data_IF_048043102536
#
_entry.id   IF_048043102536
#
_cell.length_a   1.000
_cell.length_b   1.000
_cell.length_c   1.000
_cell.angle_alpha   90.00
_cell.angle_beta   90.00
_cell.angle_gamma   90.00
#
_symmetry.space_group_name_H-M   'P 1'
#
loop_
_entity.id
_entity.type
_entity.pdbx_description
1 polymer ?
#
# COMPACT_ATOMS: atom_id res chain seq x y z
N UNK A 1 -2.59 -25.68 40.24
CA UNK A 1 -2.40 -26.51 38.48
C UNK A 1 -3.91 -26.42 38.03
N UNK A 2 -4.24 -25.76 37.47
CA UNK A 2 -5.91 -25.80 36.82
C UNK A 2 -5.27 -25.79 35.35
N UNK A 3 -5.07 -27.02 34.83
CA UNK A 3 -5.21 -27.46 33.13
C UNK A 3 -6.31 -26.78 32.69
N UNK A 4 -6.74 -25.28 32.20
CA UNK A 4 -7.29 -25.02 31.25
C UNK A 4 -7.62 -26.01 30.25
N UNK A 5 -8.30 -26.89 30.03
CA UNK A 5 -9.06 -27.34 28.90
C UNK A 5 -9.46 -26.30 27.78
N UNK A 6 -8.70 -26.29 27.11
CA UNK A 6 -9.34 -24.79 25.82
C UNK A 6 -10.10 -25.93 25.02
N UNK A 7 -11.50 -24.86 25.58
CA UNK A 7 -12.67 -24.74 24.45
C UNK A 7 -12.26 -25.28 23.30
N UNK A 8 -12.86 -25.49 22.39
CA UNK A 8 -12.77 -25.68 20.96
C UNK A 8 -12.90 -24.23 20.33
N UNK A 9 -12.50 -23.03 20.39
CA UNK A 9 -12.66 -21.85 20.09
C UNK A 9 -13.31 -21.58 19.46
N UNK A 10 -14.14 -20.57 19.48
CA UNK A 10 -15.43 -19.83 19.07
C UNK A 10 -14.77 -19.32 17.75
N UNK A 11 -15.70 -19.49 16.66
CA UNK A 11 -15.78 -19.39 15.13
C UNK A 11 -15.38 -17.84 15.38
N UNK A 12 -16.32 -17.24 16.25
CA UNK A 12 -16.64 -15.40 16.70
C UNK A 12 -15.76 -15.37 17.86
N UNK A 13 -15.11 -13.75 17.60
CA UNK A 13 -14.45 -13.32 18.82
C UNK A 13 -15.64 -12.45 19.52
N UNK A 14 -15.10 -12.14 21.00
CA UNK A 14 -15.81 -11.11 21.26
C UNK A 14 -16.47 -9.99 20.51
N UNK A 15 -17.08 -9.39 21.04
CA UNK A 15 -17.32 -8.03 20.55
C UNK A 15 -16.41 -7.02 20.63
N UNK A 16 -15.74 -6.57 21.83
CA UNK A 16 -14.74 -6.24 22.54
C UNK A 16 -13.38 -6.42 21.59
N UNK A 17 -12.83 -7.41 20.95
CA UNK A 17 -11.78 -7.85 19.97
C UNK A 17 -12.03 -7.01 19.12
N UNK A 18 -13.57 -6.93 18.08
CA UNK A 18 -13.78 -6.84 16.49
C UNK A 18 -14.12 -5.00 16.79
N UNK A 19 -14.41 -4.49 18.35
CA UNK A 19 -14.11 -2.71 18.31
C UNK A 19 -12.87 -2.44 18.41
N UNK A 20 -11.62 -3.00 18.88
CA UNK A 20 -10.42 -2.91 18.92
C UNK A 20 -9.92 -2.99 17.16
N UNK A 21 -10.63 -4.02 16.68
CA UNK A 21 -9.42 -4.22 15.57
C UNK A 21 -10.24 -2.76 14.14
N UNK A 22 -11.25 -2.58 14.39
CA UNK A 22 -12.55 -1.38 14.07
C UNK A 22 -11.75 -0.26 14.02
N UNK A 23 -11.37 0.12 15.21
CA UNK A 23 -10.81 0.66 15.79
C UNK A 23 -9.11 1.81 15.54
N UNK A 24 -8.18 0.31 14.32
CA UNK A 24 -7.51 0.19 14.11
C UNK A 24 -7.63 0.29 12.86
N UNK A 25 -8.20 -0.44 12.00
CA UNK A 25 -8.31 -0.38 10.76
C UNK A 25 -9.39 0.71 9.64
N UNK A 26 -10.09 1.58 11.09
CA UNK A 26 -11.48 2.44 10.15
C UNK A 26 -10.29 3.98 10.40
N UNK A 27 -9.39 4.22 11.20
CA UNK A 27 -8.47 5.35 11.32
C UNK A 27 -7.75 4.71 9.88
N UNK A 28 -7.11 3.93 9.32
CA UNK A 28 -5.92 3.79 7.99
C UNK A 28 -6.58 3.74 6.60
N UNK A 29 -8.24 3.18 6.89
CA UNK A 29 -8.92 3.30 6.03
C UNK A 29 -9.32 5.08 5.61
N UNK A 30 -9.54 5.80 6.43
CA UNK A 30 -9.95 7.32 6.08
C UNK A 30 -9.03 7.73 5.68
N UNK A 31 -7.50 7.19 6.26
CA UNK A 31 -6.47 8.13 5.83
C UNK A 31 -6.17 8.14 4.51
N UNK A 32 -6.19 6.48 3.62
CA UNK A 32 -6.06 6.28 2.25
C UNK A 32 -6.84 6.52 1.06
N UNK A 33 -8.07 7.05 2.37
CA UNK A 33 -9.37 7.52 1.39
C UNK A 33 -8.94 8.64 1.13
N UNK A 34 -9.02 9.70 1.79
CA UNK A 34 -8.10 10.70 2.40
C UNK A 34 -6.68 10.88 0.83
N UNK A 35 -6.09 10.56 1.15
CA UNK A 35 -5.00 10.58 0.08
C UNK A 35 -5.30 10.24 -1.43
N UNK A 36 -5.98 9.33 -1.58
CA UNK A 36 -6.43 8.79 -3.00
C UNK A 36 -7.61 10.20 -3.24
N UNK A 37 -7.91 10.86 -2.31
CA UNK A 37 -8.99 12.05 -2.50
C UNK A 37 -8.43 13.16 -3.32
N UNK A 38 -6.82 13.41 -2.85
CA UNK A 38 -6.31 14.49 -3.01
C UNK A 38 -5.61 14.15 -4.23
N UNK A 39 -5.07 12.78 -4.56
CA UNK A 39 -4.56 12.62 -6.05
C UNK A 39 -5.50 12.77 -7.07
N UNK A 40 -6.80 12.97 -6.59
CA UNK A 40 -7.34 12.72 -7.67
C UNK A 40 -7.86 14.60 -8.06
N UNK A 41 -7.51 15.39 -6.90
CA UNK A 41 -8.28 16.55 -6.94
C UNK A 41 -6.86 17.26 -7.40
N UNK A 42 -5.75 16.91 -7.08
CA UNK A 42 -4.43 17.01 -7.93
C UNK A 42 -4.17 17.39 -9.26
N UNK A 43 -4.54 15.91 -9.54
CA UNK A 43 -5.03 15.40 -11.09
C UNK A 43 -5.84 16.68 -11.70
N UNK A 44 -7.25 16.60 -11.34
CA UNK A 44 -7.86 17.27 -12.19
C UNK A 44 -8.06 18.77 -11.82
N UNK A 45 -6.84 19.27 -11.25
CA UNK A 45 -6.56 20.78 -11.22
C UNK A 45 -5.50 21.10 -11.81
N UNK A 46 -4.20 20.08 -12.26
CA UNK A 46 -3.31 20.12 -13.34
C UNK A 46 -3.50 19.70 -14.76
N UNK A 47 -5.32 18.93 -14.65
CA UNK A 47 -6.10 18.86 -16.18
C UNK A 47 -6.40 19.79 -16.81
N UNK A 48 -6.64 20.99 -16.04
CA UNK A 48 -7.01 22.41 -16.45
C UNK A 48 -5.61 23.26 -17.14
N UNK A 49 -4.36 22.71 -17.26
CA UNK A 49 -3.14 23.45 -17.92
C UNK A 49 -2.89 23.08 -19.28
N UNK A 50 -3.62 21.76 -19.66
CA UNK A 50 -3.75 21.39 -21.18
C UNK A 50 -2.92 19.86 -21.17
N UNK A 51 -2.99 18.98 -22.08
CA UNK A 51 -2.56 17.63 -21.83
C UNK A 51 -0.95 17.64 -22.06
N UNK A 52 -0.22 18.31 -22.41
CA UNK A 52 0.97 18.24 -22.60
C UNK A 52 1.53 18.63 -21.18
N UNK A 53 1.23 19.28 -20.54
CA UNK A 53 1.64 19.63 -19.23
C UNK A 53 1.43 18.71 -18.02
N UNK A 54 -0.42 18.21 -18.53
CA UNK A 54 -1.03 16.80 -17.81
C UNK A 54 -0.16 15.35 -17.81
N UNK A 55 0.23 15.33 -18.86
CA UNK A 55 0.85 14.14 -19.40
C UNK A 55 2.51 13.90 -18.68
N UNK A 56 3.33 15.31 -18.75
CA UNK A 56 4.61 15.62 -18.12
C UNK A 56 4.24 15.14 -16.51
N UNK A 57 3.47 15.74 -16.03
CA UNK A 57 3.18 15.53 -14.33
C UNK A 57 2.84 13.98 -14.18
N UNK A 58 1.75 12.79 -14.85
CA UNK A 58 1.88 11.69 -14.98
C UNK A 58 3.26 10.49 -14.88
N UNK A 59 4.04 11.20 -16.12
CA UNK A 59 4.75 10.36 -16.54
C UNK A 59 5.82 10.46 -15.21
N UNK A 60 6.15 11.42 -14.56
CA UNK A 60 6.80 11.68 -13.29
C UNK A 60 6.06 11.10 -12.26
N UNK A 61 4.84 11.22 -12.55
CA UNK A 61 4.15 10.43 -11.21
C UNK A 61 4.44 8.67 -11.22
N UNK A 62 4.88 8.17 -11.96
CA UNK A 62 5.63 6.79 -12.22
C UNK A 62 6.10 6.85 -11.90
N UNK A 63 7.32 7.41 -11.55
CA UNK A 63 9.00 7.08 -10.59
C UNK A 63 8.08 7.50 -8.98
N UNK A 64 7.56 8.36 -9.13
CA UNK A 64 7.23 8.97 -7.83
C UNK A 64 6.48 7.64 -6.85
N UNK A 65 5.75 7.01 -7.81
CA UNK A 65 4.96 5.66 -7.35
C UNK A 65 5.79 4.42 -7.06
N UNK A 66 6.79 4.02 -8.19
CA UNK A 66 7.65 3.17 -7.87
C UNK A 66 8.40 3.63 -6.43
N UNK A 67 8.94 4.99 -6.03
CA UNK A 67 9.66 5.08 -5.00
C UNK A 67 8.99 4.98 -3.72
N UNK A 68 7.52 5.46 -3.42
CA UNK A 68 6.34 4.50 -2.90
C UNK A 68 6.24 3.01 -2.57
N UNK A 69 6.26 2.25 -3.52
CA UNK A 69 6.15 1.51 -3.48
C UNK A 69 7.46 0.65 -2.38
N UNK A 70 8.63 1.19 -2.86
CA UNK A 70 9.85 0.53 -2.03
C UNK A 70 9.34 1.24 -0.99
N UNK A 71 9.41 2.79 -0.34
CA UNK A 71 9.31 3.18 0.75
C UNK A 71 8.06 1.92 1.77
N UNK A 72 7.06 1.32 1.24
CA UNK A 72 6.36 1.13 1.98
C UNK A 72 6.18 -0.19 2.19
N UNK A 73 7.23 -0.71 1.48
CA UNK A 73 8.03 -2.15 1.09
C UNK A 73 8.69 -2.38 2.74
N UNK A 74 9.56 -1.35 2.60
CA UNK A 74 10.77 -0.95 3.74
C UNK A 74 9.94 -1.19 4.97
N UNK A 75 8.71 -0.22 5.02
CA UNK A 75 8.14 0.12 6.09
C UNK A 75 7.57 -1.05 6.94
N UNK A 76 6.76 -1.86 5.90
CA UNK A 76 6.12 -3.08 5.76
C UNK A 76 7.22 -4.27 6.50
N UNK A 77 8.69 -4.43 5.54
CA UNK A 77 9.63 -4.94 6.55
C UNK A 77 10.32 -5.00 7.93
N UNK A 78 10.07 -3.47 8.19
CA UNK A 78 10.41 -3.23 9.57
C UNK A 78 9.59 -3.45 10.95
N UNK A 79 7.95 -3.27 10.44
CA UNK A 79 6.48 -3.04 11.08
C UNK A 79 6.61 -4.29 11.36
N UNK A 80 6.80 -5.52 10.75
CA UNK A 80 6.68 -7.11 11.01
C UNK A 80 7.16 -7.29 12.57
N UNK A 81 8.85 -6.28 12.80
CA UNK A 81 9.05 -6.78 14.01
C UNK A 81 9.18 -5.49 14.99
N UNK A 82 8.95 -4.37 14.26
CA UNK A 82 8.21 -3.02 15.27
C UNK A 82 6.82 -3.68 16.26
N UNK A 83 5.64 -4.09 15.19
CA UNK A 83 4.72 -5.12 15.92
C UNK A 83 4.81 -6.01 17.09
N UNK A 84 5.78 -6.61 16.71
CA UNK A 84 6.05 -7.54 17.98
C UNK A 84 7.21 -7.38 18.86
N UNK A 85 7.90 -6.07 18.62
CA UNK A 85 8.53 -5.57 19.95
C UNK A 85 7.78 -4.79 20.85
N UNK A 86 6.66 -4.08 20.15
CA UNK A 86 6.13 -3.71 20.76
C UNK A 86 4.99 -4.61 21.53
N UNK A 87 4.51 -5.55 21.17
CA UNK A 87 3.76 -6.89 21.93
C UNK A 87 4.94 -6.82 23.11
N UNK A 88 6.41 -7.04 22.89
CA UNK A 88 7.10 -7.50 24.00
C UNK A 88 7.20 -6.76 25.04
N UNK A 89 7.31 -4.99 24.68
CA UNK A 89 7.57 -4.18 25.56
C UNK A 89 9.15 -3.80 25.54
N UNK A 90 10.05 -4.50 24.42
CA UNK A 90 11.35 -3.66 24.05
C UNK A 90 11.20 -2.46 23.61
N UNK A 91 11.56 -1.69 23.98
CA UNK A 91 11.78 -0.98 23.03
C UNK A 91 13.59 -1.05 22.47
N UNK A 92 14.15 -1.47 22.89
CA UNK A 92 15.86 -1.83 21.77
C UNK A 92 15.76 -2.23 20.39
N UNK A 93 14.32 -3.17 20.75
CA UNK A 93 14.31 -4.06 19.48
C UNK A 93 13.59 -3.22 18.36
N UNK A 94 12.40 -2.11 19.32
CA UNK A 94 11.74 -0.85 18.47
C UNK A 94 12.36 -0.06 17.81
N UNK A 95 13.57 0.65 18.33
CA UNK A 95 14.72 1.27 17.86
C UNK A 95 15.38 0.60 16.65
N UNK A 96 15.87 -0.45 16.48
CA UNK A 96 16.53 -1.14 15.87
C UNK A 96 16.02 -1.42 14.67
N UNK A 97 14.08 -1.72 14.66
CA UNK A 97 13.16 -1.79 13.96
C UNK A 97 13.76 -0.07 12.95
N UNK A 98 12.89 0.76 13.79
CA UNK A 98 13.28 1.98 13.00
C UNK A 98 15.07 2.79 12.78
N UNK A 99 15.36 2.05 13.30
CA UNK A 99 16.90 2.60 12.50
C UNK A 99 16.90 1.53 11.16
N UNK A 100 16.49 0.23 10.99
CA UNK A 100 16.57 -0.28 9.49
C UNK A 100 15.63 0.66 8.72
N UNK A 101 14.80 0.84 8.75
CA UNK A 101 13.88 1.65 7.99
C UNK A 101 14.47 2.90 7.88
N UNK A 102 15.08 3.79 8.83
CA UNK A 102 15.59 5.06 8.76
C UNK A 102 16.90 4.63 7.13
N UNK A 103 17.79 3.54 7.41
CA UNK A 103 18.92 3.41 7.16
C UNK A 103 18.51 2.93 5.24
N UNK A 104 17.48 2.17 5.04
CA UNK A 104 17.22 1.81 3.59
C UNK A 104 16.32 2.84 2.99
N UNK A 105 16.21 3.73 3.87
CA UNK A 105 14.92 4.54 3.31
C UNK A 105 16.11 5.69 2.86
N UNK A 106 16.69 5.71 3.72
CA UNK A 106 18.27 6.97 3.69
C UNK A 106 18.91 6.21 2.23
N UNK A 107 19.47 5.06 1.67
CA UNK A 107 19.42 4.83 0.56
C UNK A 107 18.31 4.56 -0.60
N UNK A 108 16.96 4.47 -0.66
CA UNK A 108 15.90 4.64 -1.27
C UNK A 108 15.97 5.87 -1.70
N UNK A 109 16.16 7.35 -1.13
CA UNK A 109 16.29 9.06 -0.95
C UNK A 109 17.63 8.93 -2.13
N UNK A 110 19.03 8.60 -1.67
CA UNK A 110 19.92 8.42 -2.32
C UNK A 110 19.49 8.39 -4.03
N UNK A 111 19.12 6.92 -4.56
CA UNK A 111 18.91 6.72 -5.00
C UNK A 111 17.81 7.17 -6.20
N UNK A 112 16.81 7.84 -5.31
CA UNK A 112 15.36 8.31 -5.91
C UNK A 112 15.88 9.68 -6.22
N UNK A 113 16.92 10.44 -5.49
CA UNK A 113 17.45 12.13 -5.63
C UNK A 113 18.20 11.70 -7.09
N UNK A 114 19.14 10.57 -7.25
CA UNK A 114 20.08 10.90 -8.43
C UNK A 114 19.13 10.32 -9.79
N UNK A 115 17.91 9.70 -9.97
CA UNK A 115 16.80 9.49 -10.76
C UNK A 115 16.22 11.27 -11.29
N UNK A 116 15.86 11.75 -10.08
CA UNK A 116 14.93 13.09 -10.21
C UNK A 116 16.31 14.52 -10.72
N UNK A 117 17.36 14.37 -9.69
CA UNK A 117 18.28 15.20 -10.34
C UNK A 117 19.38 15.56 -11.32
N UNK A 118 19.87 14.11 -11.46
CA UNK A 118 20.88 13.91 -12.40
C UNK A 118 20.45 12.85 -13.36
N UNK A 119 19.50 12.33 -13.65
CA UNK A 119 18.85 11.17 -14.58
C UNK A 119 17.80 11.96 -14.95
N UNK A 120 16.99 12.40 -14.76
CA UNK A 120 15.41 13.19 -15.52
C UNK A 120 15.22 12.95 -16.51
N UNK A 121 15.88 13.38 -17.56
CA UNK A 121 15.75 12.94 -18.97
C UNK A 121 15.49 11.93 -19.20
N UNK A 122 17.00 11.18 -19.22
CA UNK A 122 16.86 9.75 -19.43
C UNK A 122 16.07 8.49 -19.04
N UNK A 123 15.77 8.62 -18.23
CA UNK A 123 14.87 7.76 -17.15
C UNK A 123 13.25 8.12 -17.69
N UNK A 124 13.16 9.41 -17.92
CA UNK A 124 11.55 9.64 -18.41
C UNK A 124 11.59 9.14 -20.25
N UNK A 125 12.81 9.71 -21.14
CA UNK A 125 12.76 9.02 -22.25
C UNK A 125 11.92 8.29 -22.49
N UNK A 126 12.37 6.99 -22.05
CA UNK A 126 12.28 5.61 -22.00
C UNK A 126 10.70 5.49 -22.18
N UNK A 127 9.73 6.12 -21.18
CA UNK A 127 8.66 6.15 -21.01
C UNK A 127 7.64 6.98 -22.50
N UNK A 128 8.33 7.99 -23.07
CA UNK A 128 7.68 8.51 -23.72
C UNK A 128 7.52 8.12 -25.30
N UNK A 129 8.65 6.98 -25.97
CA UNK A 129 9.39 6.47 -26.81
C UNK A 129 8.08 6.67 -27.96
N UNK A 130 8.19 6.97 -29.35
CA UNK A 130 7.14 6.94 -30.17
C UNK A 130 5.82 8.03 -29.83
N UNK A 131 6.24 8.31 -29.04
CA UNK A 131 5.09 9.95 -29.19
C UNK A 131 5.54 11.37 -30.06
N UNK A 132 4.52 11.65 -30.34
CA UNK A 132 4.57 12.87 -31.73
C UNK A 132 4.84 13.98 -30.87
N UNK A 133 4.61 14.27 -29.17
CA UNK A 133 5.01 15.28 -28.86
C UNK A 133 6.14 14.65 -27.72
N UNK A 134 6.79 14.03 -27.74
CA UNK A 134 8.02 13.61 -26.92
C UNK A 134 8.74 14.59 -25.91
N UNK A 135 9.07 15.48 -27.20
CA UNK A 135 9.90 16.08 -26.43
C UNK A 135 9.29 18.07 -25.69
N UNK A 136 7.97 18.07 -26.49
CA UNK A 136 7.28 19.27 -25.33
C UNK A 136 6.81 18.08 -23.67
N UNK A 137 6.60 16.86 -23.71
CA UNK A 137 6.09 16.25 -22.68
C UNK A 137 7.21 16.00 -21.57
N UNK A 138 8.42 15.90 -22.56
CA UNK A 138 9.69 15.90 -21.62
C UNK A 138 10.18 16.90 -21.09
N UNK A 139 10.10 17.98 -21.57
CA UNK A 139 10.58 19.19 -20.85
C UNK A 139 9.77 19.62 -19.81
N UNK A 140 8.33 19.46 -19.65
CA UNK A 140 7.62 19.51 -18.54
C UNK A 140 7.45 18.23 -17.46
N UNK A 141 8.15 17.20 -17.76
CA UNK A 141 8.30 16.00 -16.81
C UNK A 141 9.53 16.45 -15.96
N UNK A 142 10.60 16.45 -17.04
CA UNK A 142 11.48 16.84 -16.10
C UNK A 142 11.97 18.23 -15.16
N UNK A 143 10.92 19.14 -15.50
CA UNK A 143 10.94 20.24 -14.41
C UNK A 143 10.32 19.74 -13.68
N UNK A 144 9.30 19.32 -13.79
CA UNK A 144 8.33 18.89 -12.58
C UNK A 144 8.84 17.80 -11.25
N UNK A 145 9.67 17.24 -12.40
CA UNK A 145 10.38 15.98 -11.64
C UNK A 145 11.63 16.18 -10.80
N UNK A 146 12.18 17.26 -11.46
CA UNK A 146 13.66 17.79 -10.33
C UNK A 146 12.91 18.85 -9.75
N UNK A 147 11.34 19.03 -9.48
CA UNK A 147 11.14 19.68 -7.84
C UNK A 147 10.37 18.83 -7.18
N UNK A 148 10.35 17.58 -7.66
CA UNK A 148 9.95 16.57 -7.06
C UNK A 148 10.81 15.82 -6.09
N UNK A 149 12.14 16.03 -6.74
CA UNK A 149 13.21 15.34 -5.76
C UNK A 149 13.46 15.46 -4.57
N UNK A 150 13.06 16.89 -4.02
CA UNK A 150 13.19 18.09 -2.82
C UNK A 150 11.94 17.00 -1.96
N UNK A 151 10.77 16.42 -2.65
CA UNK A 151 10.03 16.16 -1.58
C UNK A 151 10.23 14.83 -1.64
N UNK A 152 11.76 13.93 -2.14
CA UNK A 152 11.60 12.64 -1.40
C UNK A 152 12.16 12.57 -0.18
N UNK A 153 12.71 13.22 0.39
CA UNK A 153 13.36 13.22 2.33
C UNK A 153 12.05 13.11 2.90
N UNK A 154 10.86 14.46 2.90
CA UNK A 154 9.52 14.66 3.86
C UNK A 154 8.82 13.45 3.68
N UNK A 155 8.51 13.22 2.31
CA UNK A 155 7.80 11.96 1.88
C UNK A 155 8.26 10.79 3.08
N UNK A 156 9.53 10.56 2.95
CA UNK A 156 10.15 9.24 3.56
C UNK A 156 9.82 9.18 4.84
N UNK A 157 10.59 10.17 5.47
CA UNK A 157 10.13 10.47 7.19
C UNK A 157 8.71 10.41 7.65
N UNK A 158 7.81 10.98 6.82
CA UNK A 158 6.73 11.06 6.89
C UNK A 158 6.07 9.61 7.07
N UNK A 159 6.57 8.61 6.06
CA UNK A 159 5.85 7.62 5.99
C UNK A 159 6.66 6.68 6.91
N UNK A 160 7.79 6.94 7.55
CA UNK A 160 8.38 5.93 8.33
C UNK A 160 7.96 6.24 9.73
N UNK A 161 7.50 7.45 9.96
CA UNK A 161 6.87 7.46 11.21
C UNK A 161 5.29 7.38 11.31
N UNK A 162 4.51 7.74 10.10
CA UNK A 162 3.61 7.12 9.91
C UNK A 162 3.15 5.92 10.51
N UNK A 163 3.76 4.78 9.74
CA UNK A 163 4.08 3.17 9.31
C UNK A 163 4.42 3.06 11.00
N UNK A 164 5.54 3.80 11.66
CA UNK A 164 5.68 3.41 12.95
C UNK A 164 4.99 3.78 14.48
N UNK A 165 3.71 4.85 14.12
CA UNK A 165 2.53 4.91 15.02
C UNK A 165 1.59 3.68 14.74
N UNK A 166 1.31 3.48 13.46
CA UNK A 166 0.22 2.30 13.14
C UNK A 166 0.54 1.30 13.80
N UNK A 167 2.15 0.61 13.49
CA UNK A 167 2.44 -0.54 14.02
C UNK A 167 2.44 -0.75 16.06
N UNK A 168 2.27 0.15 16.40
CA UNK A 168 1.95 0.52 17.87
C UNK A 168 0.67 0.42 18.19
N UNK A 169 -0.12 0.61 17.39
CA UNK A 169 -1.61 1.08 17.52
C UNK A 169 -2.25 2.53 17.29
N UNK A 170 -1.01 3.37 17.18
CA UNK A 170 -1.84 4.88 17.45
C UNK A 170 -2.17 4.99 16.16
N UNK A 171 -3.14 4.90 15.46
CA UNK A 171 -3.03 5.12 13.84
C UNK A 171 -4.34 6.34 13.73
N UNK A 172 -4.88 7.25 15.04
CA UNK A 172 -5.29 8.34 14.80
C UNK A 172 -4.40 9.47 14.55
N UNK A 173 -3.11 9.55 14.46
CA UNK A 173 -2.14 10.74 15.22
C UNK A 173 -1.92 10.51 13.41
N UNK A 174 -1.14 9.72 12.78
CA UNK A 174 -1.55 9.50 11.44
C UNK A 174 -2.70 10.35 10.38
N UNK A 175 -3.52 9.98 10.72
CA UNK A 175 -4.78 10.31 10.30
C UNK A 175 -5.06 11.46 10.44
N UNK A 176 -4.72 12.34 11.43
CA UNK A 176 -5.25 14.20 11.48
C UNK A 176 -3.76 14.54 11.63
N UNK A 177 -3.01 13.91 11.05
CA UNK A 177 -1.44 14.70 10.61
C UNK A 177 -1.77 14.74 8.34
N UNK A 178 -2.53 13.44 8.32
CA UNK A 178 -2.46 13.40 6.99
C UNK A 178 -3.78 14.19 6.41
N UNK A 179 -4.66 14.64 7.06
CA UNK A 179 -5.89 15.38 7.04
C UNK A 179 -5.09 16.90 7.12
N UNK A 180 -4.58 17.37 8.02
CA UNK A 180 -4.16 18.84 8.13
C UNK A 180 -3.35 18.67 6.67
N UNK A 181 -2.23 17.96 6.25
CA UNK A 181 -1.49 18.42 5.48
C UNK A 181 -2.09 17.99 3.88
N UNK A 182 -3.18 17.14 3.96
CA UNK A 182 -4.44 17.57 2.71
C UNK A 182 -4.45 18.86 2.24
N UNK A 183 -5.26 19.76 3.42
CA UNK A 183 -6.02 20.80 3.63
C UNK A 183 -4.56 21.93 3.29
N UNK A 184 -3.42 21.64 3.46
CA UNK A 184 -2.60 22.48 3.23
C UNK A 184 -2.20 22.32 1.95
N UNK A 185 -1.89 21.09 1.05
CA UNK A 185 -1.58 20.76 -0.12
C UNK A 185 -2.81 21.50 -1.11
N UNK A 186 -3.71 20.94 -0.63
CA UNK A 186 -5.49 21.99 -1.44
C UNK A 186 -5.26 23.01 -1.45
N UNK A 187 -5.06 24.07 -0.55
CA UNK A 187 -4.84 25.33 -0.63
C UNK A 187 -3.50 26.04 -1.07
N UNK A 188 -2.87 25.09 -0.99
CA UNK A 188 -1.23 26.22 -2.27
C UNK A 188 -1.49 25.61 -3.38
N UNK A 189 -2.50 24.41 -3.50
CA UNK A 189 -2.31 24.06 -5.05
C UNK A 189 -2.97 25.43 -5.75
N UNK A 190 -4.33 25.74 -5.41
CA UNK A 190 -5.23 26.72 -5.69
C UNK A 190 -4.25 28.00 -5.47
N UNK A 191 -3.39 28.20 -4.50
CA UNK A 191 -2.90 29.94 -4.83
C UNK A 191 -1.79 29.32 -5.59
N UNK A 192 -0.67 28.56 -5.74
CA UNK A 192 0.25 28.43 -6.75
C UNK A 192 -0.22 28.27 -8.06
N UNK A 193 -0.78 27.08 -8.33
CA UNK A 193 -1.44 27.04 -10.30
C UNK A 193 -1.97 27.95 -10.80
N UNK A 194 -3.02 28.46 -10.31
CA UNK A 194 -3.77 29.39 -10.75
C UNK A 194 -3.28 30.92 -10.30
N UNK A 195 -2.85 30.87 -9.77
CA UNK A 195 -1.47 32.56 -9.55
C UNK A 195 -3.02 32.96 -8.31
N UNK A 196 -3.46 32.85 -7.18
CA UNK A 196 -4.83 34.06 -6.48
C UNK A 196 -3.80 34.13 -5.25
N UNK A 197 -4.85 35.08 -4.64
CA UNK A 197 -4.27 35.79 -3.57
C UNK A 197 -2.93 36.78 -4.09
N UNK A 198 -2.47 37.35 -5.47
CA UNK A 198 -1.60 37.84 -5.67
C UNK A 198 -0.03 36.94 -5.82
N UNK A 199 -0.30 35.48 -5.63
CA UNK A 199 0.82 34.60 -5.96
C UNK A 199 1.10 34.59 -7.66
N UNK A 200 2.79 34.33 -8.19
CA UNK A 200 2.85 34.17 -9.34
C UNK A 200 1.68 32.54 -9.93
N UNK A 201 1.25 32.55 -11.23
CA UNK A 201 0.73 31.36 -11.59
C UNK A 201 1.96 30.43 -12.34
N UNK A 202 2.40 29.89 -11.23
CA UNK A 202 3.39 28.61 -11.73
C UNK A 202 2.90 27.29 -12.20
N UNK A 203 1.54 27.17 -12.23
CA UNK A 203 0.53 26.01 -12.92
C UNK A 203 1.69 24.95 -12.31
N UNK A 204 2.19 24.28 -13.00
CA UNK A 204 2.59 22.57 -12.94
C UNK A 204 3.78 22.44 -12.30
N UNK A 205 4.35 23.46 -11.91
CA UNK A 205 5.98 23.83 -11.20
C UNK A 205 4.79 24.73 -9.64
N UNK A 206 3.75 25.04 -9.92
CA UNK A 206 2.93 25.17 -8.68
C UNK A 206 2.52 24.31 -7.87
N UNK A 207 2.25 23.07 -9.11
CA UNK A 207 1.58 22.02 -7.98
C UNK A 207 2.40 21.58 -7.06
N UNK A 208 3.70 21.05 -7.93
CA UNK A 208 4.88 20.91 -7.28
C UNK A 208 5.51 21.19 -5.96
N UNK A 209 5.54 22.57 -6.04
CA UNK A 209 5.92 23.47 -4.66
C UNK A 209 4.78 22.86 -3.61
N UNK A 210 3.30 22.79 -4.18
CA UNK A 210 1.98 23.14 -3.04
C UNK A 210 2.83 21.42 -2.21
N UNK A 211 3.06 20.26 -3.51
CA UNK A 211 2.86 19.16 -2.60
C UNK A 211 4.05 18.79 -2.02
N UNK A 212 5.21 19.82 -2.37
CA UNK A 212 6.33 19.67 -0.92
C UNK A 212 6.17 20.68 0.30
N UNK A 213 5.40 21.35 0.29
CA UNK A 213 4.93 22.36 1.57
C UNK A 213 4.45 21.72 2.02
N UNK A 214 3.54 20.84 1.75
CA UNK A 214 2.19 20.02 2.37
C UNK A 214 3.08 18.97 2.86
N UNK A 215 3.90 18.34 2.13
CA UNK A 215 4.81 16.62 2.88
C UNK A 215 5.95 17.40 3.78
N UNK A 216 6.65 18.71 3.60
CA UNK A 216 7.41 19.23 4.90
C UNK A 216 6.10 19.61 6.63
N UNK A 217 5.60 19.91 5.84
CA UNK A 217 4.36 20.34 7.04
C UNK A 217 3.94 18.86 7.58
N UNK A 218 3.87 17.61 6.79
CA UNK A 218 3.19 16.28 7.18
C UNK A 218 4.59 15.70 8.14
N UNK A 219 5.57 15.80 7.41
CA UNK A 219 7.44 16.08 8.28
C UNK A 219 7.46 16.45 9.58
N UNK A 220 6.99 17.70 9.67
CA UNK A 220 7.26 18.67 10.79
C UNK A 220 6.16 18.15 12.28
N UNK A 221 5.04 18.34 11.37
CA UNK A 221 3.74 18.00 12.31
C UNK A 221 4.56 16.04 13.00
N UNK A 222 4.96 15.36 12.65
CA UNK A 222 5.32 14.08 13.10
C UNK A 222 6.54 14.37 13.66
N UNK A 223 7.62 15.11 13.32
CA UNK A 223 8.93 15.51 14.03
C UNK A 223 8.56 15.89 15.34
N UNK A 224 7.31 16.77 15.79
CA UNK A 224 7.42 17.97 16.60
C UNK A 224 6.40 16.64 17.60
N UNK A 225 5.55 15.31 16.98
CA UNK A 225 4.62 14.91 17.87
C UNK A 225 5.19 13.23 18.79
N UNK A 226 6.58 13.30 17.88
CA UNK A 226 7.60 12.22 18.51
C UNK A 226 8.23 12.99 19.66
N UNK A 227 8.79 14.16 19.42
CA UNK A 227 9.87 14.41 19.79
C UNK A 227 9.00 15.17 21.82
N UNK A 228 7.67 15.46 21.32
CA UNK A 228 6.93 16.01 22.83
C UNK A 228 6.24 14.64 23.32
N UNK A 229 5.92 13.72 22.50
CA UNK A 229 5.06 12.38 22.92
C UNK A 229 6.09 11.38 23.26
N UNK A 230 6.80 11.33 22.76
CA UNK A 230 8.42 10.38 22.88
C UNK A 230 7.18 8.93 22.74
N UNK A 231 6.62 8.30 21.49
CA UNK A 231 6.36 7.55 21.85
C UNK A 231 7.83 5.95 21.60
N UNK A 232 7.68 4.76 22.50
CA UNK A 232 8.42 3.70 22.85
C UNK A 232 9.61 3.76 21.89
N UNK A 233 9.33 3.54 20.65
CA UNK A 233 10.35 3.79 19.39
C UNK A 233 11.08 4.89 18.98
N UNK A 234 10.98 5.99 20.08
CA UNK A 234 11.66 7.75 20.00
C UNK A 234 12.93 7.18 20.01
N UNK A 235 13.95 7.57 19.21
CA UNK A 235 15.27 7.28 18.88
C UNK A 235 16.11 8.56 19.03
N UNK A 236 17.13 9.08 19.58
CA UNK A 236 17.79 9.98 19.34
C UNK A 236 18.84 9.77 17.70
N UNK A 237 19.30 10.71 17.09
CA UNK A 237 20.13 10.07 15.98
C UNK A 237 21.47 9.81 15.86
N UNK A 238 21.90 9.65 17.26
CA UNK A 238 23.04 8.62 17.47
C UNK A 238 22.39 7.18 17.49
N UNK A 239 21.44 7.12 18.06
CA UNK A 239 20.35 5.70 18.16
C UNK A 239 19.93 4.95 16.91
N UNK A 240 19.58 5.83 15.94
CA UNK A 240 19.47 6.08 14.81
C UNK A 240 20.23 5.25 13.76
N UNK A 241 21.83 5.49 14.03
CA UNK A 241 22.75 5.15 13.52
C UNK A 241 23.68 3.96 14.01
N UNK A 242 22.66 3.51 15.21
CA UNK A 242 23.55 2.20 16.03
C UNK A 242 22.93 1.56 15.45
N UNK A 243 23.60 0.68 14.73
CA UNK A 243 22.71 -1.02 13.76
C UNK A 243 22.96 -2.17 14.49
N UNK A 244 22.64 -2.93 14.84
CA UNK A 244 22.82 -4.44 15.16
C UNK A 244 22.41 -5.12 13.73
N UNK A 245 23.75 -5.34 12.87
CA UNK A 245 23.45 -5.85 11.83
C UNK A 245 23.32 -7.26 11.97
N UNK A 246 23.17 -8.23 12.46
CA UNK A 246 22.57 -9.75 12.25
C UNK A 246 21.22 -8.89 12.40
N UNK A 247 20.47 -8.32 13.07
CA UNK A 247 19.16 -8.02 12.93
C UNK A 247 18.66 -7.29 11.98
N UNK A 248 19.36 -6.32 11.24
CA UNK A 248 19.24 -5.63 10.20
C UNK A 248 19.30 -6.71 9.47
N UNK A 249 20.26 -7.53 9.31
CA UNK A 249 20.28 -8.69 7.56
C UNK A 249 19.15 -9.20 7.89
N UNK A 250 18.43 -9.67 9.17
CA UNK A 250 17.12 -10.54 9.30
C UNK A 250 15.87 -10.33 8.28
N UNK A 251 15.97 -8.70 9.26
CA UNK A 251 14.89 -7.92 8.63
C UNK A 251 14.78 -7.73 6.96
N UNK A 252 16.50 -7.27 6.48
CA UNK A 252 16.37 -7.36 4.86
C UNK A 252 15.59 -8.33 4.65
N UNK A 253 16.57 -9.78 4.73
CA UNK A 253 16.11 -11.08 4.24
C UNK A 253 14.29 -11.67 4.23
N UNK A 254 13.40 -10.66 5.28
CA UNK A 254 12.71 -10.72 5.47
C UNK A 254 11.84 -9.67 3.91
N UNK A 255 12.27 -8.58 4.10
CA UNK A 255 12.15 -7.45 3.51
C UNK A 255 12.02 -7.94 2.22
N UNK A 256 12.96 -8.00 1.66
CA UNK A 256 13.15 -9.21 0.30
C UNK A 256 12.20 -9.54 -0.10
N UNK A 257 12.17 -10.52 0.51
CA UNK A 257 10.45 -11.68 0.23
C UNK A 257 9.35 -10.75 0.24
N UNK A 258 9.43 -9.68 0.53
CA UNK A 258 7.90 -9.21 0.84
C UNK A 258 8.32 -8.22 -0.48
N UNK A 259 9.10 -7.48 -0.66
CA UNK A 259 9.67 -6.75 -1.84
C UNK A 259 8.98 -7.72 -3.70
N UNK A 260 9.66 -9.10 -3.41
CA UNK A 260 9.54 -9.96 -4.75
C UNK A 260 7.77 -10.29 -4.55
N UNK A 261 7.78 -10.24 -3.51
CA UNK A 261 6.02 -10.53 -3.53
C UNK A 261 5.03 -9.36 -4.37
N UNK A 262 5.24 -7.97 -4.25
CA UNK A 262 5.00 -6.72 -4.26
C UNK A 262 4.95 -7.02 -5.94
N UNK A 263 6.79 -7.10 -6.22
CA UNK A 263 7.01 -6.92 -7.66
C UNK A 263 6.36 -8.05 -8.41
N UNK A 264 6.01 -8.96 -8.24
CA UNK A 264 5.42 -10.01 -8.92
C UNK A 264 3.70 -9.81 -8.88
N UNK A 265 3.74 -8.79 -8.02
CA UNK A 265 1.71 -8.66 -8.19
C UNK A 265 2.11 -7.19 -9.39
N UNK A 266 2.45 -6.39 -9.27
CA UNK A 266 2.80 -5.14 -10.30
C UNK A 266 3.04 -5.68 -11.37
N UNK A 267 4.09 -6.46 -11.82
CA UNK A 267 3.93 -7.39 -13.24
C UNK A 267 3.16 -8.01 -13.55
N UNK A 268 1.80 -8.64 -12.59
CA UNK A 268 1.21 -9.40 -13.44
C UNK A 268 0.16 -8.72 -13.27
N UNK A 269 -0.01 -7.48 -12.46
CA UNK A 269 -0.88 -6.27 -13.10
C UNK A 269 -0.63 -5.33 -14.26
N UNK A 270 0.55 -5.45 -14.63
CA UNK A 270 0.78 -4.46 -15.87
C UNK A 270 0.74 -5.53 -16.89
N UNK A 271 1.05 -6.65 -16.95
CA UNK A 271 0.95 -7.72 -18.12
C UNK A 271 -0.72 -8.25 -18.26
N UNK A 272 -1.43 -8.08 -17.43
CA UNK A 272 -2.84 -8.70 -17.59
C UNK A 272 -3.64 -7.37 -18.35
N UNK A 273 -3.12 -6.24 -17.67
CA UNK A 273 -3.89 -4.63 -18.18
C UNK A 273 -3.67 -4.54 -19.27
N UNK A 274 -2.63 -4.43 -19.48
CA UNK A 274 -1.74 -4.53 -21.45
C UNK A 274 -2.75 -5.43 -21.97
N UNK A 275 -2.87 -6.69 -21.52
CA UNK A 275 -3.93 -7.91 -22.57
C UNK A 275 -5.40 -7.60 -22.71
N UNK A 276 -5.89 -6.81 -21.64
CA UNK A 276 -7.23 -6.01 -21.37
C UNK A 276 -7.17 -5.55 -22.57
N UNK A 277 -6.40 -4.64 -22.54
CA UNK A 277 -6.65 -3.11 -23.22
C UNK A 277 -6.83 -3.35 -24.64
N UNK A 278 -5.96 -4.17 -25.57
CA UNK A 278 -5.19 -5.10 -26.29
C UNK A 278 -6.52 -5.67 -26.94
N UNK A 279 -7.54 -5.93 -25.93
CA UNK A 279 -8.84 -6.45 -26.98
C UNK A 279 -10.06 -5.77 -27.21
N UNK A 280 -10.15 -4.50 -27.44
CA UNK A 280 -11.02 -3.65 -28.13
C UNK A 280 -9.85 -2.36 -28.76
N UNK A 281 -11.54 -1.31 -28.95
CA UNK A 281 -10.80 0.31 -29.40
C UNK A 281 -10.63 0.96 -28.18
N UNK A 282 -10.93 2.10 -28.12
CA UNK A 282 -10.60 3.20 -27.03
C UNK A 282 -11.88 2.77 -25.94
N UNK A 283 -13.27 2.68 -25.87
CA UNK A 283 -14.09 2.36 -25.81
C UNK A 283 -13.74 1.25 -24.18
N UNK A 284 -13.37 -0.03 -24.54
CA UNK A 284 -12.39 -1.06 -24.08
C UNK A 284 -11.39 0.05 -23.02
N UNK A 285 -10.48 0.49 -23.38
CA UNK A 285 -9.13 1.13 -22.08
C UNK A 285 -10.35 2.06 -21.59
N UNK A 286 -11.18 3.28 -21.81
CA UNK A 286 -11.77 4.24 -21.29
C UNK A 286 -12.62 2.77 -20.21
N UNK A 287 -13.44 2.36 -20.68
CA UNK A 287 -14.56 1.67 -19.36
C UNK A 287 -13.78 0.93 -18.63
N UNK A 288 -12.59 0.45 -18.48
CA UNK A 288 -11.55 -0.58 -17.71
C UNK A 288 -10.62 0.64 -17.15
N UNK A 289 -10.32 1.47 -17.25
CA UNK A 289 -9.67 2.66 -16.51
C UNK A 289 -10.96 3.43 -15.84
N UNK A 290 -12.26 3.71 -16.04
CA UNK A 290 -13.13 4.13 -15.18
C UNK A 290 -13.63 3.01 -14.04
N UNK A 291 -13.37 1.25 -14.38
CA UNK A 291 -13.00 0.57 -13.53
C UNK A 291 -11.95 0.32 -12.58
N UNK A 292 -11.15 0.62 -12.78
CA UNK A 292 -9.70 0.64 -12.12
C UNK A 292 -9.75 1.82 -11.11
N UNK A 293 -10.54 2.81 -11.33
CA UNK A 293 -10.68 4.46 -10.70
C UNK A 293 -11.62 3.86 -9.62
N UNK A 294 -12.99 3.37 -9.86
CA UNK A 294 -13.57 2.66 -9.01
C UNK A 294 -13.13 1.94 -7.81
N UNK A 295 -12.03 0.59 -8.25
CA UNK A 295 -11.64 -0.22 -7.85
C UNK A 295 -10.39 0.25 -6.59
N UNK A 296 -10.10 1.69 -6.86
CA UNK A 296 -8.95 2.03 -5.38
C UNK A 296 -9.66 2.55 -4.56
N UNK A 297 -10.96 2.68 -4.42
CA UNK A 297 -11.90 2.58 -3.35
C UNK A 297 -11.57 1.18 -2.71
N UNK A 298 -11.73 0.17 -3.54
CA UNK A 298 -11.76 -1.14 -2.71
C UNK A 298 -10.09 -1.11 -2.16
N UNK A 299 -9.11 -0.68 -2.79
CA UNK A 299 -8.17 -1.11 -2.15
C UNK A 299 -7.83 -0.62 -0.62
N UNK A 300 -8.75 0.58 -0.68
CA UNK A 300 -8.36 1.81 0.78
C UNK A 300 -9.41 0.55 1.85
N UNK A 301 -9.92 -0.59 1.89
CA UNK A 301 -10.50 -1.41 2.23
C UNK A 301 -9.66 -2.28 2.83
N UNK A 302 -8.51 -2.67 1.83
CA UNK A 302 -7.69 -3.48 2.14
C UNK A 302 -6.65 -3.48 3.14
N UNK A 303 -6.08 -2.01 2.85
CA UNK A 303 -4.93 -1.47 3.99
C UNK A 303 -5.41 -1.48 5.07
N UNK A 304 -6.93 -0.98 5.86
CA UNK A 304 -7.11 -1.01 6.80
C UNK A 304 -7.19 -2.68 8.11
N UNK A 305 -7.17 -3.81 6.79
CA UNK A 305 -8.01 -4.88 7.46
C UNK A 305 -6.57 -5.50 7.41
N UNK A 306 -5.27 -5.34 6.96
CA UNK A 306 -3.81 -5.81 6.63
C UNK A 306 -3.02 -5.21 7.83
N UNK A 307 -3.29 -3.52 8.01
CA UNK A 307 -2.59 -3.27 9.12
C UNK A 307 -3.53 -3.17 10.81
N UNK A 308 -4.78 -3.65 10.78
CA UNK A 308 -5.24 -4.35 11.97
C UNK A 308 -4.42 -5.44 12.39
N UNK A 309 -4.53 -6.54 11.04
CA UNK A 309 -4.05 -7.89 11.45
C UNK A 309 -2.53 -7.83 12.10
N UNK A 310 -1.85 -7.02 11.01
CA UNK A 310 -0.75 -7.00 11.49
C UNK A 310 0.12 -6.30 12.82
N UNK A 311 -0.95 -5.34 13.33
CA UNK A 311 -0.82 -4.78 15.02
C UNK A 311 -1.39 -5.80 15.66
N UNK A 312 -2.59 -6.35 15.72
CA UNK A 312 -3.27 -6.99 16.76
C UNK A 312 -2.36 -8.47 16.96
N UNK A 313 -2.43 -9.22 15.75
CA UNK A 313 -1.24 -10.63 15.96
C UNK A 313 0.35 -10.03 16.18
N UNK A 314 0.76 -9.26 15.62
CA UNK A 314 1.89 -8.57 16.07
C UNK A 314 2.49 -9.14 17.30
N UNK A 315 1.84 -7.79 18.03
CA UNK A 315 1.43 -7.58 19.40
C UNK A 315 1.36 -9.01 20.31
N UNK A 316 0.48 -9.50 19.87
CA UNK A 316 0.05 -11.02 20.96
C UNK A 316 1.45 -11.85 20.23
N UNK A 317 1.82 -11.74 19.36
CA UNK A 317 3.03 -12.98 18.99
C UNK A 317 4.38 -12.29 19.97
N UNK A 318 4.04 -11.25 19.89
CA UNK A 318 5.52 -10.42 20.57
C UNK A 318 5.11 -10.45 22.18
N UNK A 319 3.96 -10.66 22.40
CA UNK A 319 4.16 -10.69 23.62
C UNK A 319 4.33 -12.45 24.33
N UNK A 320 4.31 -13.41 23.44
CA UNK A 320 4.63 -14.96 23.63
C UNK A 320 3.31 -15.23 23.61
N UNK A 321 2.32 -15.13 23.79
CA UNK A 321 0.92 -15.47 23.68
C UNK A 321 0.71 -16.44 22.74
N UNK A 322 1.42 -17.23 21.69
CA UNK A 322 0.92 -17.62 21.09
C UNK A 322 0.15 -19.01 20.90
N UNK A 323 -1.22 -19.12 21.88
CA UNK A 323 -2.32 -19.81 21.88
C UNK A 323 -3.48 -18.65 21.44
N UNK A 324 -3.47 -17.76 21.92
CA UNK A 324 -4.33 -16.56 21.23
C UNK A 324 -4.30 -16.07 20.32
N UNK A 325 -2.79 -15.87 19.70
CA UNK A 325 -2.34 -15.39 18.30
C UNK A 325 -3.12 -16.48 17.58
N UNK A 326 -3.22 -17.58 18.01
CA UNK A 326 -4.04 -18.66 17.13
C UNK A 326 -5.40 -18.83 16.74
N UNK A 327 -6.00 -17.92 18.14
CA UNK A 327 -7.44 -17.71 18.13
C UNK A 327 -8.05 -16.76 17.34
N UNK A 328 -7.11 -15.19 17.65
CA UNK A 328 -7.17 -13.88 17.18
C UNK A 328 -6.78 -14.56 15.52
N UNK A 329 -6.39 -15.08 14.76
CA UNK A 329 -5.96 -15.18 13.64
C UNK A 329 -7.38 -15.72 13.08
N UNK A 330 -8.18 -16.27 14.04
CA UNK A 330 -9.69 -17.28 13.18
C UNK A 330 -10.48 -15.85 13.06
N UNK A 331 -10.56 -15.52 14.16
CA UNK A 331 -11.36 -14.45 14.40
C UNK A 331 -11.21 -13.43 13.30
N UNK A 332 -9.85 -12.85 13.31
CA UNK A 332 -10.09 -11.71 11.60
C UNK A 332 -9.85 -12.62 10.51
N UNK A 333 -9.84 -13.85 10.68
CA UNK A 333 -10.16 -14.40 9.21
C UNK A 333 -11.66 -14.35 8.94
N UNK A 334 -12.28 -14.54 10.03
CA UNK A 334 -13.83 -14.69 9.72
C UNK A 334 -14.20 -13.23 9.78
N UNK A 335 -13.64 -12.71 10.47
CA UNK A 335 -13.81 -11.12 10.12
C UNK A 335 -14.00 -10.28 8.57
N UNK A 336 -12.73 -11.18 8.36
CA UNK A 336 -11.93 -10.90 7.19
C UNK A 336 -13.66 -11.73 5.47
N UNK A 337 -13.97 -12.25 6.26
CA UNK A 337 -14.87 -12.98 5.38
C UNK A 337 -15.80 -12.48 5.09
N UNK A 338 -16.34 -11.81 6.34
CA UNK A 338 -18.05 -10.93 6.64
C UNK A 338 -17.63 -9.81 6.39
N UNK A 339 -16.65 -8.83 5.96
CA UNK A 339 -16.07 -7.81 5.54
C UNK A 339 -16.31 -7.87 3.94
N UNK A 340 -15.90 -8.69 3.61
CA UNK A 340 -15.70 -9.08 2.06
C UNK A 340 -17.22 -8.87 1.85
N UNK A 341 -17.91 -10.12 2.45
CA UNK A 341 -19.62 -10.00 1.62
C UNK A 341 -19.84 -8.31 2.41
N UNK A 342 -19.77 -7.65 2.79
CA UNK A 342 -20.26 -6.27 3.11
C UNK A 342 -19.74 -5.76 1.60
N UNK A 343 -18.48 -5.49 1.54
CA UNK A 343 -18.09 -4.48 0.17
C UNK A 343 -18.83 -5.45 -1.09
N UNK A 344 -19.47 -6.11 -1.05
CA UNK A 344 -20.13 -6.66 -2.66
C UNK A 344 -20.97 -5.76 -2.35
N UNK A 345 -21.74 -5.25 -0.91
CA UNK A 345 -23.11 -4.33 -1.19
C UNK A 345 -22.37 -2.97 -1.55
N UNK A 346 -21.28 -2.36 -1.00
CA UNK A 346 -20.53 -1.34 -1.10
C UNK A 346 -20.21 -1.42 -2.65
N UNK A 347 -19.36 -2.15 -3.51
CA UNK A 347 -19.32 -2.22 -4.76
C UNK A 347 -20.33 -2.23 -5.51
N UNK A 348 -21.60 -2.75 -5.25
CA UNK A 348 -22.85 -2.80 -5.97
C UNK A 348 -23.84 -1.09 -5.77
N UNK A 349 -23.43 -0.87 -4.90
CA UNK A 349 -23.74 0.84 -4.70
C UNK A 349 -23.01 2.15 -5.52
N UNK A 350 -21.83 1.54 -5.76
CA UNK A 350 -21.54 2.43 -6.77
C UNK A 350 -21.67 2.41 -8.26
N UNK A 351 -22.79 1.11 -8.76
CA UNK A 351 -22.78 1.23 -10.08
C UNK A 351 -24.00 1.78 -10.63
N UNK A 352 -25.03 2.53 -9.73
CA UNK A 352 -26.11 3.47 -10.18
C UNK A 352 -25.32 4.88 -10.52
N UNK A 353 -24.52 5.09 -9.97
CA UNK A 353 -23.31 6.06 -9.74
C UNK A 353 -22.52 6.41 -11.06
N UNK A 354 -22.06 5.23 -11.73
CA UNK A 354 -21.68 5.38 -13.13
C UNK A 354 -21.91 6.15 -14.50
N UNK A 355 -23.48 6.23 -14.46
CA UNK A 355 -24.00 7.37 -15.54
C UNK A 355 -23.73 8.56 -15.18
N UNK A 356 -23.49 8.86 -14.03
CA UNK A 356 -23.51 10.21 -13.14
C UNK A 356 -21.95 10.44 -13.29
N UNK A 357 -21.30 9.85 -12.38
CA UNK A 357 -19.65 9.82 -12.67
C UNK A 357 -19.36 9.84 -14.06
N UNK A 358 -18.79 8.94 -15.00
CA UNK A 358 -18.61 8.80 -16.31
C UNK A 358 -19.26 9.18 -17.42
N UNK A 359 -20.58 10.18 -17.29
CA UNK A 359 -21.89 10.23 -18.37
C UNK A 359 -21.30 10.52 -19.63
N UNK A 360 -19.74 11.21 -19.75
CA UNK A 360 -19.46 11.49 -21.26
C UNK A 360 -18.40 10.44 -21.91
N UNK A 361 -18.73 8.94 -21.20
CA UNK A 361 -17.91 8.07 -21.88
C UNK A 361 -19.09 7.57 -22.72
N UNK A 362 -18.87 6.92 -23.72
CA UNK A 362 -19.82 5.75 -24.60
C UNK A 362 -20.19 4.94 -24.02
N UNK A 363 -21.46 4.60 -24.50
CA UNK A 363 -22.78 3.41 -23.90
C UNK A 363 -21.90 2.22 -23.87
N UNK A 364 -21.13 1.89 -24.85
CA UNK A 364 -20.52 0.46 -24.81
C UNK A 364 -18.82 0.60 -23.58
N UNK A 365 -18.08 1.67 -23.13
CA UNK A 365 -17.33 1.77 -21.97
C UNK A 365 -18.31 1.50 -20.88
N UNK A 366 -19.45 2.44 -20.21
CA UNK A 366 -20.21 2.64 -19.45
C UNK A 366 -20.63 1.09 -19.21
N UNK A 367 -21.07 -0.10 -20.55
CA UNK A 367 -21.37 -0.79 -20.00
C UNK A 367 -20.00 -2.04 -19.46
N UNK A 368 -18.76 -1.36 -20.48
CA UNK A 368 -17.87 -2.49 -19.78
C UNK A 368 -17.54 -2.14 -18.33
N UNK A 369 -17.88 -1.42 -17.74
CA UNK A 369 -17.14 -0.32 -16.43
C UNK A 369 -18.36 -1.16 -15.60
N UNK A 370 -19.65 -1.03 -15.96
CA UNK A 370 -20.53 -1.78 -15.11
C UNK A 370 -20.58 -3.18 -14.80
N UNK A 371 -20.15 -4.11 -15.30
CA UNK A 371 -19.78 -5.75 -15.82
C UNK A 371 -18.50 -5.37 -14.72
N UNK A 372 -17.74 -4.51 -14.87
CA UNK A 372 -16.42 -5.09 -14.18
C UNK A 372 -16.53 -4.64 -12.94
N UNK A 373 -17.45 -3.73 -12.50
CA UNK A 373 -17.64 -3.21 -11.09
C UNK A 373 -18.43 -4.52 -9.94
N UNK A 374 -19.54 -5.26 -11.29
CA UNK A 374 -20.21 -6.43 -10.50
C UNK A 374 -19.44 -7.16 -10.24
N UNK A 375 -18.67 -7.48 -11.45
CA UNK A 375 -17.55 -8.59 -11.48
C UNK A 375 -16.34 -8.25 -9.99
N UNK A 376 -15.87 -7.41 -10.17
CA UNK A 376 -15.16 -6.95 -9.10
C UNK A 376 -15.51 -7.31 -7.92
N UNK A 377 -16.96 -7.06 -7.16
CA UNK A 377 -17.59 -6.51 -5.92
C UNK A 377 -17.99 -8.18 -5.67
N UNK A 378 -18.66 -8.72 -6.68
CA UNK A 378 -18.29 -10.28 -6.49
C UNK A 378 -17.22 -11.07 -5.67
N UNK A 379 -15.88 -11.38 -6.37
CA UNK A 379 -14.76 -11.49 -5.73
C UNK A 379 -13.86 -10.34 -4.51
N UNK A 380 -14.94 -9.86 -4.19
CA UNK A 380 -14.08 -9.60 -2.83
C UNK A 380 -14.42 -9.88 -1.42
N UNK A 381 -15.06 -11.07 -1.53
CA UNK A 381 -14.53 -11.99 -0.17
C UNK A 381 -13.47 -12.91 -0.37
N UNK A 382 -12.96 -14.00 -1.69
CA UNK A 382 -12.01 -14.37 -1.99
C UNK A 382 -10.50 -13.21 -1.97
N UNK A 383 -11.10 -12.14 -2.14
CA UNK A 383 -9.60 -11.38 -2.35
C UNK A 383 -9.39 -10.37 -1.08
N UNK A 384 -10.41 -10.35 -0.08
CA UNK A 384 -10.18 -9.87 1.18
C UNK A 384 -9.46 -11.11 1.83
N UNK A 385 -9.59 -12.24 2.19
CA UNK A 385 -9.40 -13.30 2.61
C UNK A 385 -8.19 -13.76 2.53
N UNK A 386 -7.68 -13.78 1.01
CA UNK A 386 -6.40 -13.72 1.23
C UNK A 386 -5.18 -12.71 1.42
N UNK A 387 -5.90 -11.70 1.73
CA UNK A 387 -5.04 -10.47 2.26
C UNK A 387 -5.11 -10.76 3.56
N UNK A 388 -5.80 -10.89 3.98
CA UNK A 388 -5.87 -11.55 5.64
C UNK A 388 -4.67 -12.50 5.91
N UNK A 389 -4.93 -13.82 5.12
CA UNK A 389 -3.61 -14.75 5.16
C UNK A 389 -2.40 -14.12 4.71
N UNK A 390 -2.42 -13.33 4.07
CA UNK A 390 -1.06 -12.98 3.79
C UNK A 390 -0.67 -11.91 4.79
N UNK A 391 -1.13 -11.15 5.64
CA UNK A 391 -1.38 -10.51 6.64
C UNK A 391 -1.02 -11.12 8.12
N UNK A 392 -1.62 -12.40 8.37
CA UNK A 392 -1.22 -12.93 9.25
C UNK A 392 0.32 -13.81 9.16
N UNK A 393 0.57 -14.46 8.28
CA UNK A 393 2.07 -15.02 7.71
C UNK A 393 3.03 -13.77 7.95
N UNK A 394 2.89 -12.87 7.21
CA UNK A 394 3.50 -11.42 7.63
C UNK A 394 3.60 -11.15 8.98
N UNK A 395 2.82 -10.93 9.77
CA UNK A 395 2.61 -11.23 11.02
C UNK A 395 3.60 -11.96 12.02
N UNK A 396 3.82 -13.17 11.73
CA UNK A 396 4.65 -14.11 12.29
C UNK A 396 6.19 -13.99 11.09
N UNK A 397 6.18 -12.96 10.76
CA UNK A 397 7.23 -13.37 10.31
C UNK A 397 7.93 -14.58 8.83
N UNK A 398 6.74 -15.18 8.57
CA UNK A 398 6.66 -15.98 7.68
C UNK A 398 6.84 -15.43 5.80
N UNK A 399 7.49 -14.33 5.85
CA UNK A 399 7.22 -13.41 4.83
C UNK A 399 7.77 -14.25 3.18
N UNK A 400 7.87 -15.72 3.60
CA UNK A 400 8.23 -16.42 2.20
C UNK A 400 7.19 -16.95 1.67
N UNK A 401 5.88 -17.49 2.58
CA UNK A 401 5.13 -17.72 1.94
C UNK A 401 4.04 -16.50 1.01
N UNK A 402 4.25 -15.31 1.30
CA UNK A 402 3.47 -14.85 0.21
C UNK A 402 4.10 -14.37 -0.55
N UNK A 403 5.57 -14.72 -0.74
CA UNK A 403 6.56 -15.25 -2.19
C UNK A 403 6.16 -16.15 -3.46
N UNK A 404 6.04 -17.53 -2.28
CA UNK A 404 5.77 -18.41 -2.75
C UNK A 404 4.15 -18.58 -3.92
N UNK A 405 3.04 -17.98 -2.83
CA UNK A 405 1.76 -18.01 -2.99
C UNK A 405 2.27 -17.25 -4.46
N UNK A 406 2.38 -16.12 -4.47
CA UNK A 406 2.33 -15.32 -5.61
C UNK A 406 3.54 -15.46 -6.62
N UNK A 407 4.54 -15.93 -6.79
CA UNK A 407 5.07 -16.33 -7.61
C UNK A 407 4.66 -18.03 -7.92
N UNK A 408 4.37 -19.00 -7.82
CA UNK A 408 3.57 -20.01 -7.64
C UNK A 408 2.45 -19.27 -9.24
N UNK A 409 1.23 -18.60 -8.09
CA UNK A 409 0.44 -18.14 -9.62
C UNK A 409 0.56 -17.30 -10.28
N UNK A 410 1.22 -16.74 -10.09
CA UNK A 410 1.41 -15.20 -11.39
C UNK A 410 2.43 -15.87 -12.80
N UNK A 411 3.33 -16.98 -12.32
CA UNK A 411 4.57 -17.53 -12.87
C UNK A 411 3.67 -18.46 -13.68
N UNK A 412 3.25 -19.24 -12.68
CA UNK A 412 2.35 -20.61 -13.53
C UNK A 412 0.98 -20.48 -14.26
N UNK A 413 0.31 -19.95 -13.52
CA UNK A 413 -1.16 -19.53 -13.86
C UNK A 413 -1.39 -18.21 -14.73
N UNK A 414 -1.39 -17.24 -13.99
CA UNK A 414 -1.73 -15.97 -14.29
C UNK A 414 -1.36 -15.53 -15.75
N UNK A 415 0.21 -15.69 -15.78
CA UNK A 415 0.81 -14.79 -16.87
C UNK A 415 0.65 -15.78 -18.10
N UNK A 416 0.73 -16.94 -17.77
CA UNK A 416 0.91 -18.20 -19.03
C UNK A 416 -0.36 -18.56 -19.55
N UNK A 417 -1.36 -18.60 -18.40
CA UNK A 417 -3.04 -18.11 -18.92
C UNK A 417 -3.66 -17.09 -19.58
N UNK A 418 -2.94 -16.26 -19.13
CA UNK A 418 -3.93 -14.90 -19.89
C UNK A 418 -3.40 -15.01 -20.98
N UNK A 419 -2.33 -15.13 -21.39
CA UNK A 419 -1.51 -15.25 -22.73
C UNK A 419 -2.22 -15.88 -24.27
N UNK A 420 -2.13 -17.35 -23.34
CA UNK A 420 -2.55 -18.56 -23.49
C UNK A 420 -4.83 -17.46 -24.07
N UNK A 421 -5.18 -17.35 -23.56
CA UNK A 421 -6.56 -16.99 -23.48
C UNK A 421 -6.08 -15.60 -24.53
N UNK A 422 -5.37 -14.96 -24.15
CA UNK A 422 -5.23 -13.60 -25.37
C UNK A 422 -4.69 -14.50 -26.96
N UNK A 423 -4.02 -14.99 -27.09
CA UNK A 423 -3.80 -15.61 -28.41
C UNK A 423 -4.69 -16.63 -28.85
N UNK A 424 -5.49 -17.62 -28.27
CA UNK A 424 -6.26 -18.35 -28.99
C UNK A 424 -8.06 -17.93 -28.65
N UNK A 425 -8.33 -17.44 -27.82
CA UNK A 425 -9.81 -16.94 -27.72
C UNK A 425 -9.89 -15.61 -28.01
N UNK A 426 -11.65 -15.32 -28.15
CA UNK A 426 -11.89 -14.11 -28.20
C UNK A 426 -12.77 -13.53 -27.44
N UNK A 427 -11.99 -14.08 -26.02
CA UNK A 427 -13.26 -13.58 -25.16
C UNK A 427 -12.42 -12.28 -24.52
N UNK A 428 -13.64 -11.73 -23.88
CA UNK A 428 -13.80 -10.23 -23.91
C UNK A 428 -12.92 -9.78 -22.73
N UNK A 429 -12.74 -8.65 -22.10
CA UNK A 429 -12.05 -8.06 -21.23
C UNK A 429 -12.10 -8.42 -20.06
N UNK A 430 -13.58 -8.15 -19.78
CA UNK A 430 -14.49 -8.40 -18.70
C UNK A 430 -14.16 -9.67 -18.02
N UNK A 431 -14.40 -10.55 -19.25
CA UNK A 431 -13.93 -12.32 -19.04
C UNK A 431 -12.66 -12.58 -18.32
N UNK A 432 -12.02 -12.28 -19.38
CA UNK A 432 -10.73 -12.23 -19.02
C UNK A 432 -10.39 -12.13 -17.34
N UNK A 433 -10.60 -10.57 -17.08
CA UNK A 433 -10.78 -10.52 -15.67
C UNK A 433 -11.11 -11.46 -14.60
N UNK A 434 -12.14 -11.58 -14.97
CA UNK A 434 -13.03 -12.61 -14.02
C UNK A 434 -12.44 -14.69 -14.14
N UNK A 435 -11.29 -14.40 -15.20
CA UNK A 435 -10.45 -15.64 -15.23
C UNK A 435 -9.02 -15.60 -14.21
N UNK A 436 -8.87 -14.42 -14.55
CA UNK A 436 -7.11 -13.67 -13.57
C UNK A 436 -7.51 -14.14 -12.18
N UNK A 437 -8.92 -13.49 -12.00
CA UNK A 437 -9.58 -13.46 -10.21
C UNK A 437 -9.91 -14.42 -10.11
N UNK A 438 -10.03 -15.33 -10.77
CA UNK A 438 -10.55 -17.42 -10.33
C UNK A 438 -9.44 -17.93 -9.73
N UNK A 439 -8.17 -16.95 -10.26
CA UNK A 439 -6.74 -18.27 -9.55
C UNK A 439 -6.75 -17.47 -8.26
N UNK A 440 -7.25 -16.60 -7.48
CA UNK A 440 -7.64 -16.44 -6.48
C UNK A 440 -8.11 -17.53 -5.43
N UNK A 441 -8.58 -18.28 -5.88
CA UNK A 441 -9.03 -19.44 -5.00
C UNK A 441 -8.04 -20.41 -4.96
N UNK A 442 -7.33 -20.63 -6.46
CA UNK A 442 -6.09 -21.88 -5.60
C UNK A 442 -5.05 -20.46 -5.14
N UNK A 443 -5.13 -19.12 -4.67
CA UNK A 443 -4.03 -18.47 -3.57
C UNK A 443 -4.30 -18.81 -2.75
N UNK A 444 -5.87 -18.83 -2.29
CA UNK A 444 -6.33 -19.16 -1.16
C UNK A 444 -5.97 -20.54 -0.62
N UNK A 445 -6.07 -21.43 -1.47
CA UNK A 445 -5.91 -22.81 -1.00
C UNK A 445 -4.38 -23.22 -0.93
N UNK A 446 -3.77 -22.78 -1.25
CA UNK A 446 -2.38 -23.04 -1.09
C UNK A 446 -1.82 -22.04 -0.34
N UNK A 447 -2.55 -21.08 0.49
CA UNK A 447 -2.07 -19.80 1.35
C UNK A 447 -2.59 -20.70 2.93
N UNK A 448 -4.04 -21.38 2.46
CA UNK A 448 -4.44 -22.30 3.72
C UNK A 448 -3.70 -23.07 4.07
N UNK A 449 -3.12 -24.03 3.32
CA UNK A 449 -1.97 -25.36 3.28
C UNK A 449 -0.76 -24.97 4.13
N UNK A 450 -0.10 -23.67 3.44
CA UNK A 450 0.94 -23.20 4.34
C UNK A 450 0.60 -22.53 5.92
N UNK A 451 -0.23 -21.99 5.93
CA UNK A 451 -0.61 -21.40 7.75
C UNK A 451 -1.48 -22.48 8.42
N UNK A 452 -1.20 -23.60 8.05
CA UNK A 452 -1.88 -25.15 8.46
C UNK A 452 -0.35 -25.61 9.40
N UNK A 453 0.73 -25.29 8.74
CA UNK A 453 2.19 -25.22 8.90
C UNK A 453 2.85 -24.72 10.27
N UNK A 454 1.86 -23.53 10.35
CA UNK A 454 1.81 -22.53 11.86
C UNK A 454 3.47 -21.75 11.60
N UNK A 455 3.94 -22.02 10.24
CA UNK A 455 5.63 -21.51 10.45
C UNK A 455 5.31 -20.34 10.91
N UNK A 456 4.20 -19.33 10.72
CA UNK A 456 3.86 -17.85 11.71
C UNK A 456 3.74 -17.60 13.05
N UNK A 457 3.63 -18.64 13.89
CA UNK A 457 3.32 -18.53 14.66
C UNK A 457 4.84 -18.67 15.47
N UNK A 458 5.25 -17.42 15.51
CA UNK A 458 6.72 -17.06 15.69
C UNK A 458 6.48 -16.07 16.86
N UNK A 459 7.37 -16.21 17.73
CA UNK A 459 7.76 -14.92 18.77
C UNK A 459 9.73 -14.43 17.52
N UNK A 460 9.54 -13.12 17.06
CA UNK A 460 10.73 -12.86 16.36
C UNK A 460 11.87 -11.91 18.05
N UNK A 461 11.03 -12.05 19.18
CA UNK A 461 12.20 -11.02 19.98
C UNK A 461 12.35 -12.25 20.76
N UNK A 462 12.31 -13.14 20.69
CA UNK A 462 12.87 -14.47 21.78
C UNK A 462 14.53 -14.87 20.89
N UNK A 463 14.47 -14.21 20.33
CA UNK A 463 15.54 -14.66 18.98
C UNK A 463 16.87 -13.91 19.35
N UNK A 464 16.81 -12.62 19.95
CA UNK A 464 18.02 -11.66 20.27
C UNK A 464 18.03 -12.04 21.85
N UNK A 465 17.39 -12.01 22.72
CA UNK A 465 18.05 -12.49 24.36
C UNK A 465 19.27 -13.25 24.01
N UNK A 466 20.56 -13.24 24.28
CA UNK A 466 21.19 -14.65 24.96
C UNK A 466 20.22 -15.07 26.07
N UNK A 467 20.36 -16.31 26.06
CA UNK A 467 20.32 -17.32 27.09
C UNK A 467 20.93 -16.91 28.10
N UNK A 468 19.97 -16.12 29.34
CA UNK A 468 20.36 -15.28 30.29
C UNK A 468 20.99 -17.20 30.74
N UNK A 469 22.12 -17.41 30.72
CA UNK A 469 22.68 -18.58 31.76
C UNK A 469 22.05 -18.66 33.43
N UNK A 470 21.34 -19.18 33.69
CA UNK A 470 20.92 -19.21 35.41
C UNK A 470 22.62 -19.83 35.48
N UNK A 471 23.05 -19.09 36.25
CA UNK A 471 24.06 -19.67 37.38
C UNK A 471 23.65 -19.55 38.90
#
# INVERSE_FOLDING_TARGET
>A
METATLKKGKIFGPASFYKKALLIALPVMLQMLIQNMVSLIDNFMVSGLGDVKMSGVNISGQILFVFMVLLNTICTAGGIFMSQYYGAGDKRGMRQALSFKAVLAAVAIVLYLLVCMVFPRQVLSLMVVGNSQADAILDEAVKYMFLMGFNGIPMAISTICSSSLREIGRVRTPLSISVIATLVNTFFNWVLIYGNLGAPRLEVQGAAIATIIARLTEMTMFLIFIAVKRPPFSATPKELVSVDFPLFFRMLKKGSMVLGSEMLWVISETVTTALYNGRGGADVVSGMAASFAIANLFFVAFSGITTATGVILGSTLGSGELDKARQEKRWLMTAGVVFGFFMIFVGLLTVPLIPVVFGHLSASARSITRRMIVLMSLFMPPWVYINVQLAVSRAGGDTAMGLWVDATTTLLMIIPGIFLVARYTMIGPVAMYGMVKAVDFVKITIAHFMLKRERWVRNLTDIVQPVKTTE
#
